data_IF_527045494248
#
_entry.id   IF_527045494248
#
_cell.length_a   1.000
_cell.length_b   1.000
_cell.length_c   1.000
_cell.angle_alpha   90.00
_cell.angle_beta   90.00
_cell.angle_gamma   90.00
#
_symmetry.space_group_name_H-M   'P 1'
#
loop_
_entity.id
_entity.type
_entity.pdbx_description
1 polymer ?
#
# COMPACT_ATOMS: atom_id res chain seq x y z
N UNK A 1 -3.34 5.63 7.91
CA UNK A 1 -3.18 6.18 6.55
C UNK A 1 -2.47 7.39 7.00
N UNK A 2 -2.57 8.57 7.79
CA UNK A 2 -2.30 9.84 7.68
C UNK A 2 -0.83 10.01 8.18
N UNK A 3 -0.12 10.81 7.02
CA UNK A 3 1.59 11.03 7.22
C UNK A 3 1.49 11.92 8.70
N UNK A 4 0.19 12.56 9.20
CA UNK A 4 0.18 13.49 10.64
C UNK A 4 0.84 12.25 11.62
N UNK A 5 0.47 10.55 11.24
CA UNK A 5 0.20 9.86 12.70
C UNK A 5 2.45 9.63 12.27
N UNK A 6 2.72 9.27 11.33
CA UNK A 6 4.28 8.79 10.64
C UNK A 6 5.10 10.43 11.72
N UNK A 7 4.49 11.45 11.11
CA UNK A 7 4.95 12.71 11.87
C UNK A 7 5.08 13.00 13.21
N UNK A 8 4.24 12.03 13.92
CA UNK A 8 4.24 12.75 15.10
C UNK A 8 4.69 11.25 16.07
N UNK A 9 4.90 10.40 15.39
CA UNK A 9 5.76 9.12 16.23
C UNK A 9 7.17 9.76 15.93
N UNK A 10 7.37 10.32 14.79
CA UNK A 10 8.79 11.09 14.61
C UNK A 10 9.58 12.23 16.01
N UNK A 11 8.23 13.15 15.94
CA UNK A 11 8.42 13.84 17.11
C UNK A 11 8.29 13.29 18.26
N UNK A 12 7.42 12.53 18.54
CA UNK A 12 7.47 12.47 20.22
C UNK A 12 8.77 10.94 20.63
N UNK A 13 9.13 10.74 19.30
CA UNK A 13 10.67 9.75 20.09
C UNK A 13 11.49 10.92 20.03
N UNK A 14 11.54 11.83 19.32
CA UNK A 14 12.35 13.26 19.62
C UNK A 14 12.08 13.80 21.40
N UNK A 15 11.36 13.78 21.29
CA UNK A 15 10.56 14.36 22.85
C UNK A 15 11.29 13.10 24.25
N UNK A 16 10.66 12.13 23.72
CA UNK A 16 11.44 11.16 24.69
C UNK A 16 13.15 10.92 24.28
N UNK A 17 13.39 10.86 23.97
CA UNK A 17 15.09 11.01 23.37
C UNK A 17 15.33 12.38 24.17
N UNK A 18 15.64 13.24 24.21
CA UNK A 18 15.18 14.91 24.88
C UNK A 18 15.02 14.39 26.41
N UNK A 19 14.58 13.77 26.40
CA UNK A 19 14.04 13.86 28.30
C UNK A 19 15.19 12.89 28.72
N UNK A 20 15.28 11.74 28.02
CA UNK A 20 16.10 10.61 29.02
C UNK A 20 17.91 11.19 28.84
N UNK A 21 18.06 12.36 27.99
CA UNK A 21 19.81 12.93 27.57
C UNK A 21 19.47 13.78 28.93
N UNK A 22 18.07 14.22 28.93
CA UNK A 22 18.83 15.41 30.28
C UNK A 22 18.67 15.04 31.87
N UNK A 23 17.69 13.63 31.63
CA UNK A 23 17.96 12.72 32.87
C UNK A 23 18.96 12.50 33.52
N UNK A 24 20.09 11.35 32.66
CA UNK A 24 21.19 11.13 32.80
C UNK A 24 21.95 11.84 32.41
N UNK A 25 22.48 13.22 32.40
CA UNK A 25 23.76 13.73 31.76
C UNK A 25 23.86 13.42 30.57
N UNK A 26 23.64 12.66 29.50
CA UNK A 26 23.90 11.96 28.39
C UNK A 26 23.53 13.26 26.91
N UNK A 27 24.35 12.13 25.82
CA UNK A 27 23.82 12.95 24.43
C UNK A 27 23.38 11.83 24.09
N UNK A 28 22.02 12.25 23.70
CA UNK A 28 21.24 11.20 22.18
C UNK A 28 21.22 11.82 20.84
N UNK A 29 21.60 10.98 19.69
CA UNK A 29 21.29 11.46 18.74
C UNK A 29 20.74 10.73 17.91
N UNK A 30 19.90 11.23 17.12
CA UNK A 30 18.63 10.77 16.81
C UNK A 30 18.48 11.09 15.08
N UNK A 31 19.31 10.01 14.43
CA UNK A 31 19.14 9.74 12.93
C UNK A 31 17.45 9.07 12.19
N UNK A 32 16.95 9.95 11.20
CA UNK A 32 15.87 9.34 11.14
C UNK A 32 15.56 9.49 9.58
N UNK A 33 15.70 8.21 8.94
CA UNK A 33 15.15 7.99 7.88
C UNK A 33 13.99 7.14 7.36
N UNK A 34 13.42 8.80 6.57
CA UNK A 34 11.74 8.25 6.28
C UNK A 34 11.69 7.21 5.14
N UNK A 35 10.67 6.39 5.25
CA UNK A 35 10.74 5.63 4.43
C UNK A 35 9.46 6.27 3.35
N UNK A 36 8.79 5.45 2.18
CA UNK A 36 7.30 5.60 1.67
C UNK A 36 6.30 6.16 2.98
N UNK A 37 5.72 6.97 2.37
CA UNK A 37 4.13 7.56 2.90
C UNK A 37 3.55 5.71 3.07
N UNK A 38 2.57 5.72 3.78
CA UNK A 38 1.22 4.50 3.73
C UNK A 38 0.41 5.00 1.99
N UNK A 39 0.35 3.55 1.76
CA UNK A 39 -0.40 3.66 0.22
C UNK A 39 -1.43 3.88 0.27
N UNK A 40 -1.87 4.98 -0.01
CA UNK A 40 -3.15 5.17 -0.09
C UNK A 40 -3.94 5.21 -1.49
N UNK A 41 -5.22 4.44 -1.68
CA UNK A 41 -5.63 4.66 -3.02
C UNK A 41 -6.22 5.91 -3.03
N UNK A 42 -6.93 6.54 -4.24
CA UNK A 42 -7.48 7.60 -4.76
C UNK A 42 -9.20 6.98 -4.62
N UNK A 43 -10.00 7.64 -3.73
CA UNK A 43 -11.27 7.05 -3.70
C UNK A 43 -11.91 6.76 -5.37
N UNK A 44 -11.92 7.53 -6.05
CA UNK A 44 -12.75 7.10 -7.04
C UNK A 44 -11.81 6.55 -8.16
N UNK A 45 -10.73 6.03 -8.06
CA UNK A 45 -10.19 5.34 -9.08
C UNK A 45 -10.05 3.83 -8.24
N UNK A 46 -10.03 3.90 -6.66
CA UNK A 46 -10.33 2.89 -6.45
C UNK A 46 -11.65 2.00 -6.12
N UNK A 47 -12.67 2.80 -6.40
CA UNK A 47 -14.41 2.53 -7.45
C UNK A 47 -14.70 1.81 -8.46
N UNK A 48 -13.32 3.11 -9.39
CA UNK A 48 -13.64 2.43 -10.53
C UNK A 48 -12.88 0.92 -10.81
N UNK A 49 -11.65 0.67 -10.26
CA UNK A 49 -10.82 -0.32 -10.42
C UNK A 49 -11.72 -1.92 -10.07
N UNK A 50 -12.63 -1.80 -8.91
CA UNK A 50 -13.56 -2.47 -8.41
C UNK A 50 -14.99 -2.63 -9.58
N UNK A 51 -15.60 -1.78 -9.59
CA UNK A 51 -16.39 -1.97 -10.96
C UNK A 51 -16.11 -2.27 -12.07
N UNK A 52 -14.65 -2.38 -12.46
CA UNK A 52 -13.84 -3.01 -13.66
C UNK A 52 -13.44 -4.47 -13.44
N UNK A 53 -12.83 -4.84 -11.94
CA UNK A 53 -13.07 -6.15 -11.74
C UNK A 53 -13.99 -6.79 -11.88
N UNK A 54 -15.26 -6.54 -11.39
CA UNK A 54 -16.83 -7.35 -11.41
C UNK A 54 -17.17 -7.36 -12.81
N UNK A 55 -16.82 -6.64 -13.60
CA UNK A 55 -17.42 -6.60 -15.19
C UNK A 55 -16.51 -8.11 -15.50
N UNK A 56 -15.43 -8.03 -15.40
CA UNK A 56 -14.17 -9.35 -16.06
C UNK A 56 -14.53 -9.93 -15.08
N UNK A 57 -15.66 -10.35 -13.91
CA UNK A 57 -16.00 -11.24 -13.54
C UNK A 57 -15.88 -11.88 -12.36
N UNK A 58 -14.61 -11.46 -11.24
CA UNK A 58 -13.61 -10.75 -10.33
C UNK A 58 -15.06 -10.81 -8.96
N UNK A 59 -14.56 -11.44 -8.02
CA UNK A 59 -15.28 -11.28 -6.51
C UNK A 59 -14.20 -10.22 -5.87
N UNK A 60 -14.76 -9.04 -5.90
CA UNK A 60 -14.21 -8.09 -5.07
C UNK A 60 -14.59 -8.00 -3.70
N UNK A 61 -13.62 -7.57 -2.95
CA UNK A 61 -13.61 -7.30 -1.25
C UNK A 61 -12.76 -6.29 -0.94
N UNK A 62 -13.24 -5.26 0.31
CA UNK A 62 -12.35 -3.93 0.63
C UNK A 62 -11.27 -4.93 1.28
N UNK A 63 -9.84 -4.74 0.80
CA UNK A 63 -8.80 -5.16 1.51
C UNK A 63 -8.57 -4.85 2.60
N UNK A 64 -8.27 -5.55 3.95
CA UNK A 64 -8.13 -5.72 4.85
C UNK A 64 -6.82 -4.46 5.12
N UNK A 65 -6.57 -4.26 6.51
CA UNK A 65 -5.51 -2.98 6.75
C UNK A 65 -4.00 -4.23 6.66
N UNK A 66 -3.22 -3.94 5.86
CA UNK A 66 -1.83 -5.07 5.69
C UNK A 66 -0.64 -3.77 6.38
N UNK A 67 -0.04 -4.63 7.09
CA UNK A 67 1.40 -3.98 8.00
C UNK A 67 2.49 -3.67 7.12
N UNK A 68 2.60 -4.19 5.88
CA UNK A 68 3.44 -3.82 4.79
C UNK A 68 3.54 -2.66 4.36
N UNK A 69 4.85 -2.38 3.84
CA UNK A 69 5.01 -1.32 2.86
C UNK A 69 4.99 -1.73 1.57
N UNK A 70 4.76 -0.58 1.15
CA UNK A 70 4.64 -1.06 -0.85
C UNK A 70 5.13 0.53 -1.12
N UNK A 71 6.16 0.06 -2.34
CA UNK A 71 6.99 1.47 -2.50
C UNK A 71 5.73 2.24 -4.00
N UNK A 72 4.95 1.63 -4.32
CA UNK A 72 4.06 1.86 -5.44
C UNK A 72 2.93 3.26 -4.44
N UNK A 73 3.02 3.61 -3.43
CA UNK A 73 2.57 4.64 -2.41
C UNK A 73 3.26 5.92 -2.97
N UNK A 74 4.57 5.94 -3.25
CA UNK A 74 5.88 7.06 -3.99
C UNK A 74 4.70 7.85 -5.32
N UNK A 75 4.16 6.44 -6.15
CA UNK A 75 3.59 7.05 -6.83
C UNK A 75 2.28 8.22 -7.23
N UNK A 76 1.23 7.01 -6.28
CA UNK A 76 -0.04 7.86 -5.32
C UNK A 76 -0.19 9.05 -4.25
N UNK A 77 1.66 9.81 -4.30
CA UNK A 77 1.79 10.82 -3.65
C UNK A 77 1.55 12.23 -4.30
N UNK A 78 1.97 11.64 -5.78
CA UNK A 78 2.35 12.42 -7.02
C UNK A 78 0.71 12.24 -8.10
N UNK A 79 0.39 11.69 -8.20
CA UNK A 79 -1.18 11.24 -9.36
C UNK A 79 -1.90 10.29 -8.76
N UNK A 80 -3.58 10.64 -8.58
CA UNK A 80 -4.86 10.01 -7.97
C UNK A 80 -4.61 8.77 -9.05
N UNK A 81 -4.84 7.16 -8.02
CA UNK A 81 -4.73 5.88 -9.00
C UNK A 81 -4.93 5.17 -7.98
N UNK A 82 -4.95 3.80 -8.00
CA UNK A 82 -5.48 2.51 -6.70
C UNK A 82 -4.37 1.22 -7.55
N UNK A 83 -3.92 0.96 -6.25
CA UNK A 83 -3.18 -0.67 -6.32
C UNK A 83 -4.31 -1.32 -5.70
N UNK A 84 -4.08 -2.40 -6.72
CA UNK A 84 -4.95 -3.94 -5.84
C UNK A 84 -4.41 -4.85 -6.05
N UNK A 85 -4.79 -5.83 -5.08
CA UNK A 85 -4.84 -6.68 -4.74
C UNK A 85 -5.18 -7.95 -5.74
N UNK A 86 -4.94 -9.15 -6.48
CA UNK A 86 -5.14 -10.21 -6.92
C UNK A 86 -5.45 -11.47 -5.93
N UNK A 87 -6.45 -12.37 -6.59
CA UNK A 87 -5.96 -13.53 -5.14
C UNK A 87 -4.66 -14.37 -5.74
N UNK A 88 -4.08 -15.10 -5.45
CA UNK A 88 -2.75 -15.77 -5.71
C UNK A 88 -3.33 -17.19 -5.60
N UNK A 89 -4.49 -17.57 -5.07
CA UNK A 89 -4.91 -18.82 -4.78
C UNK A 89 -3.75 -19.95 -3.76
N UNK A 90 -2.70 -18.90 -3.21
CA UNK A 90 -1.70 -20.14 -2.38
C UNK A 90 -2.14 -19.94 -1.15
N UNK A 91 -2.18 -21.48 -0.78
CA UNK A 91 -2.20 -21.38 0.39
C UNK A 91 -1.26 -20.74 1.63
N UNK A 92 0.02 -20.42 1.51
CA UNK A 92 0.94 -19.12 1.90
C UNK A 92 0.67 -17.71 1.29
N UNK A 93 0.90 -17.15 2.67
CA UNK A 93 1.08 -15.65 2.39
C UNK A 93 2.41 -14.94 1.35
N UNK A 94 2.49 -13.78 1.53
CA UNK A 94 4.45 -13.58 0.68
C UNK A 94 4.96 -14.02 1.79
N UNK A 95 6.32 -13.90 1.36
CA UNK A 95 7.76 -14.27 1.68
C UNK A 95 7.83 -15.49 2.51
N UNK A 96 6.77 -16.26 2.48
CA UNK A 96 6.96 -17.71 3.04
C UNK A 96 7.36 -18.44 2.45
N UNK A 97 8.49 -19.43 2.52
CA UNK A 97 9.22 -19.97 1.42
C UNK A 97 8.34 -21.50 0.56
N UNK A 98 7.24 -21.63 1.45
CA UNK A 98 6.52 -22.26 0.31
C UNK A 98 5.33 -21.69 -0.75
N UNK A 99 5.19 -20.10 -0.30
CA UNK A 99 4.24 -19.67 -1.14
C UNK A 99 4.46 -19.98 -2.85
N UNK A 100 3.22 -19.81 -3.26
CA UNK A 100 3.28 -20.59 -4.70
C UNK A 100 2.38 -19.93 -5.32
N UNK A 101 2.03 -19.39 -6.33
CA UNK A 101 0.87 -18.64 -6.70
C UNK A 101 0.20 -19.44 -7.67
N UNK A 102 -1.16 -19.70 -8.19
CA UNK A 102 -1.93 -20.05 -9.23
C UNK A 102 -1.58 -19.36 -10.55
N UNK A 103 -0.93 -20.19 -11.20
CA UNK A 103 0.02 -19.76 -12.81
C UNK A 103 -1.23 -19.49 -13.58
N UNK A 104 -2.47 -20.31 -13.60
CA UNK A 104 -3.90 -20.21 -14.15
C UNK A 104 -4.23 -18.35 -13.80
N UNK A 105 -3.91 -18.06 -13.11
CA UNK A 105 -4.74 -16.78 -12.38
C UNK A 105 -4.16 -15.58 -13.82
N UNK A 106 -2.78 -15.68 -14.05
CA UNK A 106 -2.02 -15.19 -14.88
C UNK A 106 -2.79 -14.46 -15.75
N UNK A 107 -3.51 -14.64 -16.64
CA UNK A 107 -4.21 -14.71 -17.73
C UNK A 107 -5.51 -13.93 -17.43
N UNK A 108 -6.23 -14.57 -16.77
CA UNK A 108 -7.15 -13.82 -15.91
C UNK A 108 -6.97 -11.89 -15.61
N UNK A 109 -6.31 -11.94 -14.94
CA UNK A 109 -5.02 -10.79 -14.52
C UNK A 109 -5.15 -9.95 -15.39
N UNK A 110 -4.34 -10.34 -16.15
CA UNK A 110 -3.90 -9.47 -17.83
C UNK A 110 -5.09 -8.74 -18.39
N UNK A 111 -5.98 -9.80 -18.74
CA UNK A 111 -7.15 -9.36 -19.49
C UNK A 111 -8.14 -7.96 -18.23
N UNK A 112 -7.71 -8.30 -17.25
CA UNK A 112 -8.89 -7.65 -16.37
C UNK A 112 -8.05 -5.82 -16.02
N UNK A 113 -6.36 -6.09 -16.46
CA UNK A 113 -5.62 -5.02 -16.31
C UNK A 113 -5.60 -3.93 -17.82
N UNK A 114 -5.70 -5.24 -18.95
CA UNK A 114 -5.88 -4.51 -20.13
C UNK A 114 -7.31 -3.94 -20.41
N UNK A 115 -8.27 -4.32 -19.74
CA UNK A 115 -9.72 -4.26 -19.49
C UNK A 115 -9.47 -2.30 -18.83
N UNK A 116 -9.48 -2.80 -17.95
CA UNK A 116 -8.93 -1.58 -16.86
C UNK A 116 -8.86 -0.36 -17.29
N UNK A 117 -7.11 -0.33 -18.22
CA UNK A 117 -6.60 0.49 -18.97
C UNK A 117 -6.93 1.02 -20.23
N UNK A 118 -8.00 0.31 -20.94
CA UNK A 118 -8.91 0.46 -22.20
C UNK A 118 -10.35 1.38 -21.43
N UNK A 119 -10.92 1.12 -20.54
CA UNK A 119 -11.75 2.17 -20.24
C UNK A 119 -11.30 3.23 -18.99
N UNK A 120 -10.29 2.73 -18.52
CA UNK A 120 -9.56 4.25 -18.01
C UNK A 120 -9.47 5.50 -18.94
N UNK A 121 -8.50 5.24 -20.38
CA UNK A 121 -8.37 6.25 -21.02
C UNK A 121 -9.77 6.37 -21.54
N UNK A 122 -10.82 6.19 -21.31
CA UNK A 122 -12.01 6.62 -21.65
C UNK A 122 -12.96 7.91 -20.87
N UNK A 123 -12.30 8.25 -19.73
CA UNK A 123 -12.29 8.85 -18.49
C UNK A 123 -11.40 9.49 -18.08
N UNK A 124 -9.91 10.03 -18.53
CA UNK A 124 -9.29 10.68 -18.48
C UNK A 124 -9.62 12.21 -19.67
#
# INVERSE_FOLDING_TARGET
HRTEVQQNVKARVGEIAAGLASAFSAQINITWYAGPTALVNDEHWAGFATSVAREAGYETRHAELHMGGEDFAVYLQNIPGAFVSIGSNSPFGLHHPAFNPDEALIEPAARYFAQLAEKALQHV
#
